data_IF_225149142508
#
_entry.id   IF_225149142508
#
_cell.length_a   1.000
_cell.length_b   1.000
_cell.length_c   1.000
_cell.angle_alpha   90.00
_cell.angle_beta   90.00
_cell.angle_gamma   90.00
#
_symmetry.space_group_name_H-M   'P 1'
#
loop_
_entity.id
_entity.type
_entity.pdbx_description
1 polymer ?
#
# COMPACT_ATOMS: atom_id res chain seq x y z
N UNK A 1 -5.01 -10.20 5.35
CA UNK A 1 -3.99 -10.00 4.77
C UNK A 1 -2.65 -9.92 4.44
N UNK A 2 -2.46 -11.30 4.32
CA UNK A 2 -1.36 -12.05 4.66
C UNK A 2 -1.65 -13.62 3.27
N UNK A 3 -0.38 -14.52 3.38
CA UNK A 3 -0.84 -15.26 2.24
C UNK A 3 -1.85 -16.67 2.63
N UNK A 4 -2.02 -17.21 1.94
CA UNK A 4 -2.99 -18.37 1.86
C UNK A 4 -2.22 -19.42 2.83
N UNK A 5 -2.59 -20.42 2.83
CA UNK A 5 -1.86 -21.26 3.29
C UNK A 5 -1.08 -21.76 2.47
N UNK A 6 -1.62 -22.55 1.91
CA UNK A 6 -0.82 -22.90 0.42
C UNK A 6 0.56 -22.04 -0.13
N UNK A 7 0.07 -20.39 -0.29
CA UNK A 7 1.20 -19.65 -0.01
C UNK A 7 2.45 -19.68 0.62
N UNK A 8 1.60 -19.90 1.79
CA UNK A 8 2.50 -19.41 2.72
C UNK A 8 3.80 -21.10 2.60
N UNK A 9 2.95 -22.00 2.68
CA UNK A 9 3.94 -23.57 2.51
C UNK A 9 4.75 -23.10 1.51
N UNK A 10 4.54 -23.05 0.11
CA UNK A 10 5.34 -22.65 -1.13
C UNK A 10 6.13 -21.61 -0.84
N UNK A 11 6.18 -20.70 -0.22
CA UNK A 11 7.08 -19.47 -0.08
C UNK A 11 8.21 -20.00 1.36
N UNK A 12 7.51 -21.00 2.14
CA UNK A 12 8.09 -21.31 3.45
C UNK A 12 9.54 -22.58 2.73
N UNK A 13 9.07 -23.32 1.85
CA UNK A 13 9.43 -24.21 1.80
C UNK A 13 11.19 -24.12 1.03
N UNK A 14 10.58 -22.74 -0.11
CA UNK A 14 11.57 -22.45 -0.78
C UNK A 14 12.62 -21.62 0.08
N UNK A 15 11.58 -20.63 0.80
CA UNK A 15 12.94 -20.09 1.45
C UNK A 15 13.95 -20.52 2.69
N UNK A 16 13.29 -21.86 3.36
CA UNK A 16 13.53 -22.35 4.35
C UNK A 16 15.19 -23.47 3.57
N UNK A 17 14.99 -23.98 2.62
CA UNK A 17 15.96 -24.23 1.41
C UNK A 17 16.89 -23.42 1.33
N UNK A 18 16.72 -22.29 0.26
CA UNK A 18 17.68 -21.05 0.66
C UNK A 18 18.22 -20.82 1.74
N UNK A 19 17.93 -20.79 2.93
CA UNK A 19 18.67 -20.28 3.66
C UNK A 19 19.37 -21.71 4.48
N UNK A 20 19.07 -22.77 4.23
CA UNK A 20 19.90 -24.12 4.87
C UNK A 20 21.13 -24.17 3.85
N UNK A 21 20.68 -23.95 2.73
CA UNK A 21 22.39 -23.83 1.53
C UNK A 21 22.50 -22.71 1.99
N UNK A 22 22.64 -21.38 2.30
CA UNK A 22 23.00 -20.39 2.91
C UNK A 22 23.93 -20.77 3.90
N UNK A 23 23.71 -21.32 5.06
CA UNK A 23 24.15 -21.73 6.29
C UNK A 23 25.43 -22.91 6.37
N UNK A 24 24.78 -23.71 5.20
CA UNK A 24 26.07 -24.68 4.76
C UNK A 24 27.31 -23.98 4.14
N UNK A 25 26.75 -23.19 3.03
CA UNK A 25 27.84 -22.54 2.24
C UNK A 25 29.10 -21.97 3.17
N UNK A 26 28.58 -21.42 4.02
CA UNK A 26 29.17 -20.19 4.85
C UNK A 26 29.49 -20.34 6.28
N UNK A 27 29.53 -22.24 6.32
CA UNK A 27 29.26 -22.95 7.79
C UNK A 27 29.08 -22.01 8.97
N UNK A 28 28.00 -21.78 9.12
CA UNK A 28 27.46 -20.60 10.25
C UNK A 28 26.93 -21.45 11.14
N UNK A 29 26.27 -22.16 11.10
CA UNK A 29 25.73 -23.15 11.76
C UNK A 29 25.61 -24.95 11.82
N UNK A 30 27.20 -25.14 11.58
CA UNK A 30 27.28 -26.76 11.15
C UNK A 30 26.73 -27.47 11.86
N UNK A 31 25.69 -27.69 12.68
CA UNK A 31 24.66 -28.47 13.30
C UNK A 31 23.76 -28.46 13.31
N UNK A 32 23.05 -27.33 11.95
CA UNK A 32 22.17 -27.17 11.25
C UNK A 32 22.16 -27.60 10.17
N UNK A 33 21.80 -29.28 9.89
CA UNK A 33 21.49 -29.70 8.80
C UNK A 33 20.39 -29.91 7.46
N UNK A 34 19.11 -29.45 8.10
CA UNK A 34 17.71 -29.92 7.86
C UNK A 34 16.94 -28.39 7.69
N UNK A 35 15.89 -28.57 7.34
CA UNK A 35 14.62 -27.24 7.43
C UNK A 35 14.58 -27.37 8.72
N UNK A 36 13.78 -28.50 9.27
CA UNK A 36 13.39 -28.71 10.42
C UNK A 36 14.60 -28.04 11.66
N UNK A 37 15.64 -28.41 11.36
CA UNK A 37 16.40 -27.84 12.54
C UNK A 37 16.52 -26.58 12.28
N UNK A 38 16.45 -26.17 11.56
CA UNK A 38 16.36 -24.39 10.52
C UNK A 38 15.28 -23.71 11.46
N UNK A 39 14.18 -24.76 11.35
CA UNK A 39 13.18 -23.65 11.85
C UNK A 39 13.16 -24.12 13.55
N UNK A 40 13.86 -24.63 14.38
CA UNK A 40 14.47 -24.70 15.37
C UNK A 40 15.47 -23.84 15.88
N UNK A 41 16.26 -22.52 15.30
CA UNK A 41 17.05 -21.52 15.67
C UNK A 41 16.11 -20.43 16.36
N UNK A 42 17.34 -20.12 17.49
CA UNK A 42 16.60 -18.89 18.14
C UNK A 42 16.36 -17.58 17.21
N UNK A 43 15.41 -16.73 17.48
CA UNK A 43 15.54 -15.03 16.75
C UNK A 43 17.14 -14.64 16.34
N UNK A 44 18.18 -14.75 17.05
CA UNK A 44 19.63 -14.13 16.85
C UNK A 44 20.27 -15.09 15.64
N UNK A 45 20.24 -16.40 15.72
CA UNK A 45 21.02 -17.27 14.73
C UNK A 45 19.84 -16.55 13.46
N UNK A 46 18.64 -17.29 13.50
CA UNK A 46 17.54 -16.91 12.18
C UNK A 46 18.41 -15.38 11.51
N UNK A 47 18.29 -14.60 12.41
CA UNK A 47 18.74 -13.12 11.95
C UNK A 47 19.93 -12.74 11.28
N UNK A 48 21.20 -14.20 11.69
CA UNK A 48 22.47 -14.15 11.50
C UNK A 48 22.42 -14.15 9.84
N UNK A 49 21.43 -15.66 9.73
CA UNK A 49 21.58 -16.94 8.44
C UNK A 49 20.96 -15.38 7.59
N UNK A 50 19.90 -14.72 7.77
CA UNK A 50 18.95 -13.93 6.65
C UNK A 50 20.05 -12.85 6.53
N UNK A 51 20.78 -12.27 7.22
CA UNK A 51 21.80 -11.11 7.06
C UNK A 51 22.80 -12.16 6.10
N UNK A 52 23.07 -13.12 6.02
CA UNK A 52 24.59 -13.15 5.13
C UNK A 52 23.99 -13.74 3.62
N UNK A 53 22.58 -14.42 3.89
CA UNK A 53 21.77 -14.56 2.57
C UNK A 53 22.14 -12.86 1.87
N UNK A 54 21.23 -11.70 2.29
CA UNK A 54 21.12 -10.55 1.54
C UNK A 54 22.94 -9.90 1.48
N UNK A 55 23.97 -9.85 2.45
CA UNK A 55 25.17 -9.40 2.37
C UNK A 55 25.31 -10.51 1.07
N UNK A 56 25.70 -11.28 0.60
CA UNK A 56 25.80 -12.44 0.01
C UNK A 56 24.96 -12.53 -1.25
N UNK A 57 23.96 -11.73 -1.90
CA UNK A 57 22.53 -12.33 -2.57
C UNK A 57 23.26 -12.96 -3.98
N UNK A 58 24.65 -13.35 -4.46
CA UNK A 58 24.80 -13.63 -5.44
C UNK A 58 24.52 -15.23 -5.12
N UNK A 59 24.73 -15.51 -3.87
CA UNK A 59 24.89 -16.85 -3.35
C UNK A 59 23.56 -18.01 -4.37
N UNK A 60 22.28 -16.98 -4.60
CA UNK A 60 21.14 -17.70 -5.32
C UNK A 60 21.37 -17.98 -6.50
N UNK A 61 23.04 -17.78 -7.33
CA UNK A 61 23.21 -18.23 -8.79
C UNK A 61 23.60 -19.26 -8.20
N UNK A 62 24.51 -19.52 -7.40
CA UNK A 62 24.88 -20.69 -7.31
C UNK A 62 24.07 -22.10 -6.35
N UNK A 63 22.69 -21.59 -5.61
CA UNK A 63 22.13 -21.80 -5.04
C UNK A 63 20.57 -22.92 -6.10
N UNK A 64 20.96 -21.95 -7.14
CA UNK A 64 19.57 -22.38 -8.53
C UNK A 64 20.42 -23.35 -9.55
N UNK A 65 22.10 -23.49 -9.07
CA UNK A 65 22.75 -24.49 -10.70
C UNK A 65 22.78 -25.71 -9.64
N UNK A 66 23.14 -25.58 -8.39
CA UNK A 66 23.46 -26.93 -7.13
C UNK A 66 22.14 -27.09 -6.81
N UNK A 67 21.03 -26.87 -6.54
CA UNK A 67 19.39 -27.36 -6.75
C UNK A 67 19.62 -28.82 -5.51
N UNK A 68 20.31 -27.93 -4.11
CA UNK A 68 20.04 -29.63 -3.32
C UNK A 68 19.23 -30.29 -2.67
N UNK A 69 17.86 -29.03 -2.71
CA UNK A 69 16.60 -29.98 -2.68
C UNK A 69 15.63 -30.34 -3.70
N UNK A 70 16.32 -30.63 -4.79
CA UNK A 70 15.31 -30.82 -6.56
C UNK A 70 14.55 -30.21 -6.39
N UNK A 71 14.31 -28.58 -5.65
CA UNK A 71 13.32 -28.11 -6.31
C UNK A 71 12.67 -27.80 -7.87
N UNK A 72 11.27 -27.97 -8.19
CA UNK A 72 10.84 -27.63 -9.31
C UNK A 72 11.00 -26.26 -9.94
N UNK A 73 10.98 -26.31 -11.33
CA UNK A 73 10.98 -25.34 -12.29
C UNK A 73 10.55 -23.92 -11.30
N UNK A 74 8.70 -23.82 -10.75
CA UNK A 74 8.64 -22.99 -10.18
C UNK A 74 8.81 -22.59 -9.27
N UNK A 75 9.51 -23.17 -8.23
CA UNK A 75 10.41 -23.10 -6.86
C UNK A 75 11.54 -22.39 -7.18
N UNK A 76 12.31 -22.88 -8.23
CA UNK A 76 13.56 -22.00 -8.76
C UNK A 76 13.21 -20.91 -8.96
N UNK A 77 12.23 -20.48 -10.05
CA UNK A 77 11.37 -19.26 -10.13
C UNK A 77 11.42 -18.45 -8.86
N UNK A 78 10.32 -18.81 -7.62
CA UNK A 78 10.67 -18.17 -7.13
C UNK A 78 11.68 -17.86 -6.16
N UNK A 79 12.52 -18.92 -6.07
CA UNK A 79 14.02 -18.59 -5.23
C UNK A 79 14.85 -17.66 -6.18
N UNK A 80 14.71 -17.73 -7.44
CA UNK A 80 15.69 -16.33 -7.81
C UNK A 80 15.14 -15.04 -8.25
N UNK A 81 14.15 -14.90 -7.66
CA UNK A 81 13.40 -13.56 -7.50
C UNK A 81 13.42 -12.53 -6.37
N UNK A 82 14.28 -13.59 -4.90
CA UNK A 82 14.39 -13.26 -3.64
C UNK A 82 15.84 -12.22 -4.22
N UNK A 83 16.48 -12.44 -5.23
CA UNK A 83 17.44 -11.36 -5.71
C UNK A 83 17.02 -9.69 -5.47
N UNK A 84 15.68 -9.61 -5.75
CA UNK A 84 15.11 -8.79 -5.48
C UNK A 84 14.66 -7.79 -4.58
N UNK A 85 15.08 -8.45 -3.76
CA UNK A 85 14.77 -7.95 -2.38
C UNK A 85 15.12 -6.57 -1.90
N UNK A 86 14.12 -5.97 -1.03
CA UNK A 86 13.86 -4.43 -0.88
C UNK A 86 14.71 -4.57 0.68
N UNK A 87 15.48 -4.20 1.56
CA UNK A 87 16.23 -4.20 2.82
C UNK A 87 16.54 -2.95 3.35
N UNK A 88 15.82 -2.49 4.61
CA UNK A 88 16.25 -0.85 4.82
C UNK A 88 15.05 -0.55 6.14
N UNK A 89 14.93 0.45 6.55
CA UNK A 89 14.29 1.04 7.18
C UNK A 89 12.78 1.49 6.48
N UNK A 90 12.20 0.97 6.87
CA UNK A 90 10.61 0.89 6.49
C UNK A 90 9.40 1.75 7.71
N UNK A 91 8.27 2.76 7.66
CA UNK A 91 7.47 3.12 8.43
C UNK A 91 6.33 2.63 7.97
N UNK A 92 6.05 1.40 8.73
CA UNK A 92 4.39 1.15 8.77
C UNK A 92 3.48 2.12 8.86
N UNK A 93 2.65 2.55 8.05
CA UNK A 93 1.96 3.70 8.22
C UNK A 93 0.74 3.22 8.40
N UNK A 94 -0.22 2.29 7.65
CA UNK A 94 -1.42 1.73 8.46
C UNK A 94 -1.37 0.48 7.88
N UNK A 95 -3.03 0.28 7.98
CA UNK A 95 -3.12 -1.12 7.83
C UNK A 95 -4.79 -1.30 6.40
N UNK A 96 -4.49 -1.93 5.57
CA UNK A 96 -5.11 -1.86 4.77
C UNK A 96 -6.33 -3.14 5.01
N UNK A 97 -7.67 -3.45 3.91
CA UNK A 97 -8.00 -5.12 3.87
C UNK A 97 -7.07 -5.80 2.59
N UNK A 98 -6.34 -5.36 1.88
CA UNK A 98 -5.87 -6.31 1.24
C UNK A 98 -4.14 -5.81 1.23
N UNK A 99 -3.42 -5.04 2.21
CA UNK A 99 -2.02 -5.11 2.24
C UNK A 99 -1.82 -4.26 3.40
N UNK A 100 -0.65 -4.15 3.91
CA UNK A 100 -0.14 -3.06 5.15
C UNK A 100 0.98 -1.79 4.59
N UNK A 101 0.77 -0.83 4.90
CA UNK A 101 1.77 0.06 4.06
C UNK A 101 3.02 0.92 4.46
N UNK A 102 3.79 0.53 3.77
CA UNK A 102 5.41 0.25 4.24
C UNK A 102 5.62 1.87 3.63
N UNK A 103 6.44 2.82 4.40
CA UNK A 103 6.91 3.67 3.45
C UNK A 103 8.65 3.32 3.72
N UNK A 104 9.23 3.60 2.69
CA UNK A 104 11.10 4.27 2.61
C UNK A 104 11.21 5.00 2.86
N UNK A 105 12.42 4.96 3.10
CA UNK A 105 13.36 7.01 3.38
C UNK A 105 13.04 7.54 2.10
N UNK A 106 12.98 6.83 1.14
CA UNK A 106 12.46 7.74 0.02
C UNK A 106 11.57 8.13 -0.46
N UNK A 107 10.48 7.90 0.39
CA UNK A 107 9.46 7.83 0.28
C UNK A 107 8.59 7.09 -0.97
N UNK A 108 8.89 6.02 -1.00
CA UNK A 108 8.03 4.84 -2.00
C UNK A 108 7.30 3.99 -0.84
N UNK A 109 6.35 3.55 -1.80
CA UNK A 109 5.08 3.38 -0.94
C UNK A 109 5.01 2.26 -1.22
N UNK A 110 5.04 0.92 -0.28
CA UNK A 110 4.66 -0.23 -0.80
C UNK A 110 3.47 -1.12 -0.11
N UNK A 111 2.83 -1.75 -0.52
CA UNK A 111 1.55 -2.60 -0.08
C UNK A 111 2.28 -4.25 0.31
N UNK A 112 2.49 -4.15 1.82
CA UNK A 112 3.26 -5.56 1.84
C UNK A 112 1.89 -6.22 2.70
N UNK A 113 2.57 -7.65 3.07
CA UNK A 113 1.56 -8.73 3.16
C UNK A 113 2.37 -9.63 4.05
N UNK A 114 1.53 -9.95 5.25
CA UNK A 114 2.25 -10.90 5.83
C UNK A 114 2.23 -12.09 5.56
N UNK A 115 2.88 -13.29 6.40
CA UNK A 115 3.17 -14.24 6.26
C UNK A 115 1.83 -15.25 6.47
N UNK A 116 2.06 -15.79 7.87
CA UNK A 116 1.01 -16.73 8.65
C UNK A 116 -0.30 -16.13 8.71
N UNK A 117 0.34 -14.71 9.65
CA UNK A 117 -0.70 -14.09 10.42
C UNK A 117 -0.74 -12.32 9.20
N UNK A 118 -1.89 -11.57 9.73
CA UNK A 118 -1.88 -10.26 9.15
C UNK A 118 -0.78 -9.99 10.51
N UNK A 119 -0.14 -8.33 9.37
CA UNK A 119 0.73 -7.68 10.16
C UNK A 119 -0.30 -7.02 11.72
N UNK A 120 -1.11 -7.03 11.62
CA UNK A 120 -2.01 -5.84 12.33
C UNK A 120 -2.74 -6.93 13.14
N UNK A 121 -2.29 -8.27 13.72
CA UNK A 121 -2.04 -9.25 14.25
C UNK A 121 -0.75 -8.71 15.71
N UNK A 122 0.38 -9.00 14.98
CA UNK A 122 1.92 -8.24 15.40
C UNK A 122 1.59 -6.83 15.68
N UNK A 123 1.33 -5.92 15.49
CA UNK A 123 1.74 -4.83 15.02
C UNK A 123 0.65 -4.08 15.48
N UNK A 124 0.21 -3.24 16.73
CA UNK A 124 -0.64 -2.87 17.58
C UNK A 124 -0.86 -1.59 16.74
N UNK A 125 -2.45 -0.86 16.31
CA UNK A 125 -2.56 0.11 15.36
C UNK A 125 -2.30 1.28 16.19
N UNK A 126 -2.32 1.24 17.59
CA UNK A 126 -1.75 2.51 18.44
C UNK A 126 -0.26 2.92 18.54
N UNK A 127 0.50 2.10 17.92
CA UNK A 127 2.01 2.26 17.97
C UNK A 127 2.03 2.81 16.37
N UNK A 128 1.11 3.18 15.65
CA UNK A 128 1.40 3.55 13.82
C UNK A 128 1.65 5.24 14.13
N UNK A 129 2.66 5.29 13.21
CA UNK A 129 3.48 5.21 11.92
C UNK A 129 4.61 4.43 13.04
N UNK A 130 5.04 2.97 12.65
CA UNK A 130 6.22 1.98 13.23
C UNK A 130 7.32 2.04 12.72
N UNK A 131 8.55 3.05 12.72
CA UNK A 131 9.27 2.47 12.00
C UNK A 131 10.27 0.89 12.19
N UNK A 132 10.24 0.38 11.01
CA UNK A 132 11.20 -0.72 11.59
C UNK A 132 11.95 -1.13 10.56
N UNK A 133 13.12 -2.02 10.82
CA UNK A 133 14.15 -2.48 10.25
C UNK A 133 13.98 -3.90 9.57
N UNK A 134 13.44 -4.54 7.93
CA UNK A 134 13.28 -5.67 7.66
C UNK A 134 13.34 -5.79 6.26
N UNK A 135 12.71 -6.54 5.52
CA UNK A 135 13.18 -7.39 4.07
C UNK A 135 12.31 -7.11 3.50
N UNK A 136 11.75 -6.68 2.38
CA UNK A 136 10.44 -7.21 1.36
C UNK A 136 11.27 -8.18 0.25
N UNK A 137 10.18 -8.97 0.14
CA UNK A 137 10.87 -10.02 -1.17
C UNK A 137 9.47 -10.20 -2.23
N UNK A 138 9.59 -10.55 -3.39
CA UNK A 138 8.45 -10.76 -3.76
C UNK A 138 7.98 -12.31 -4.02
N UNK A 139 6.86 -12.29 -3.49
CA UNK A 139 6.30 -13.92 -4.19
C UNK A 139 4.85 -13.74 -4.95
N UNK A 140 4.83 -14.41 -6.05
CA UNK A 140 3.93 -14.63 -7.03
C UNK A 140 2.86 -13.18 -7.26
N UNK A 141 3.71 -11.89 -7.65
CA UNK A 141 3.10 -10.64 -7.79
C UNK A 141 3.00 -9.83 -6.76
N UNK A 142 3.25 -10.52 -5.59
CA UNK A 142 3.10 -9.55 -4.21
C UNK A 142 4.14 -9.18 -3.52
N UNK A 143 4.09 -8.52 -2.36
CA UNK A 143 5.20 -8.04 -1.47
C UNK A 143 4.79 -8.71 -0.17
N UNK A 144 5.87 -9.73 0.10
CA UNK A 144 5.79 -9.80 1.56
C UNK A 144 7.13 -9.60 2.35
N UNK A 145 6.85 -9.68 3.71
CA UNK A 145 8.18 -9.28 4.69
C UNK A 145 8.91 -10.64 4.74
N UNK A 146 10.38 -10.71 4.98
CA UNK A 146 11.00 -12.29 5.18
C UNK A 146 11.21 -12.75 6.57
N UNK A 147 9.66 -12.39 7.37
CA UNK A 147 9.42 -13.04 9.00
C UNK A 147 10.19 -12.06 9.69
N UNK A 148 11.41 -11.45 9.81
CA UNK A 148 11.84 -10.64 10.75
C UNK A 148 11.80 -9.18 10.53
N UNK A 149 11.46 -9.11 11.57
CA UNK A 149 11.70 -6.87 11.64
C UNK A 149 12.34 -7.00 13.17
N UNK A 150 12.93 -5.86 13.03
CA UNK A 150 13.26 -4.91 14.20
C UNK A 150 12.92 -3.49 14.34
N UNK A 151 12.02 -3.27 15.66
CA UNK A 151 11.13 -2.33 15.76
C UNK A 151 12.04 -1.44 16.32
N UNK A 152 12.15 -0.07 15.52
CA UNK A 152 12.74 1.06 16.66
C UNK A 152 11.72 1.86 17.49
N UNK A 153 12.47 1.62 18.81
CA UNK A 153 11.27 2.12 20.15
C UNK A 153 11.42 4.03 20.19
N UNK A 154 10.46 4.43 19.04
CA UNK A 154 10.40 5.66 18.34
C UNK A 154 9.11 6.21 18.65
N UNK A 155 9.08 7.47 18.91
CA UNK A 155 7.30 8.07 19.07
C UNK A 155 7.36 9.08 18.07
N UNK A 156 6.29 9.10 17.05
CA UNK A 156 6.28 10.01 15.99
C UNK A 156 5.31 11.11 16.77
N UNK A 157 5.74 12.26 16.27
CA UNK A 157 4.62 13.57 16.36
C UNK A 157 3.76 13.99 15.21
N UNK A 158 2.95 14.87 15.69
CA UNK A 158 2.09 14.88 14.63
C UNK A 158 2.37 15.42 13.12
N UNK A 159 3.19 16.04 13.32
CA UNK A 159 3.94 16.74 12.26
C UNK A 159 4.54 15.48 11.20
N UNK A 160 5.54 14.44 11.40
CA UNK A 160 5.84 13.50 10.90
C UNK A 160 4.31 12.63 10.70
N UNK A 161 3.91 12.11 11.55
CA UNK A 161 2.26 11.60 11.31
C UNK A 161 1.47 11.79 9.79
N UNK A 162 1.54 13.49 9.87
CA UNK A 162 1.24 14.18 8.98
C UNK A 162 2.23 14.03 7.69
N UNK A 163 3.17 14.41 7.79
CA UNK A 163 3.86 13.82 6.33
C UNK A 163 4.11 12.02 5.55
N UNK A 164 3.87 11.64 6.85
CA UNK A 164 3.57 10.02 6.04
C UNK A 164 2.47 9.69 5.46
N UNK A 165 1.47 10.40 6.10
CA UNK A 165 -0.38 10.02 5.88
C UNK A 165 -0.37 11.01 4.20
N UNK A 166 0.45 12.05 3.92
CA UNK A 166 0.48 12.83 3.01
C UNK A 166 1.66 11.92 1.93
N UNK A 167 2.48 11.45 2.29
CA UNK A 167 3.31 10.47 1.13
C UNK A 167 2.63 9.22 0.67
N UNK A 168 1.40 8.62 1.88
CA UNK A 168 0.48 8.01 1.34
C UNK A 168 -0.51 8.23 0.37
N UNK A 169 -1.19 9.28 0.86
CA UNK A 169 -2.21 9.54 -0.15
C UNK A 169 -2.10 10.16 -1.26
N UNK A 170 -1.03 11.08 -1.91
CA UNK A 170 -0.31 10.91 -3.22
C UNK A 170 0.12 9.91 -3.54
N UNK A 171 0.70 8.71 -3.30
CA UNK A 171 1.08 7.61 -4.06
C UNK A 171 -0.25 6.85 -4.39
N UNK A 172 -1.33 7.22 -3.20
CA UNK A 172 -2.62 5.90 -3.45
C UNK A 172 -3.01 7.07 -4.89
N UNK A 173 -3.55 8.43 -4.63
CA UNK A 173 -4.08 9.60 -5.53
C UNK A 173 -3.35 9.03 -7.46
N UNK A 174 -1.97 9.08 -7.18
CA UNK A 174 -0.97 8.75 -8.41
C UNK A 174 -0.80 7.30 -8.84
N UNK A 175 -1.93 6.40 -8.06
CA UNK A 175 -1.36 4.72 -8.35
C UNK A 175 -0.47 4.28 -8.51
N UNK A 176 1.09 5.01 -7.46
CA UNK A 176 2.17 4.67 -7.27
C UNK A 176 2.54 3.35 -5.96
N UNK A 177 1.34 2.95 -5.56
CA UNK A 177 1.71 1.86 -4.12
C UNK A 177 2.17 0.93 -4.86
N UNK A 178 3.37 0.19 -4.97
CA UNK A 178 4.23 -0.33 -5.33
C UNK A 178 3.95 -1.60 -4.75
N UNK A 179 3.23 -2.82 -5.17
CA UNK A 179 2.87 -4.32 -4.92
C UNK A 179 3.56 -5.57 -5.78
N UNK A 180 4.40 -5.40 -6.26
CA UNK A 180 5.25 -6.52 -6.52
C UNK A 180 6.54 -6.06 -7.20
N UNK A 181 7.33 -6.75 -6.19
CA UNK A 181 8.78 -6.50 -6.65
C UNK A 181 9.72 -7.33 -8.35
N UNK A 182 9.15 -7.93 -8.71
CA UNK A 182 9.08 -9.07 -10.02
C UNK A 182 9.70 -7.97 -11.21
N UNK A 183 9.19 -7.09 -11.55
CA UNK A 183 9.62 -6.36 -12.88
C UNK A 183 10.36 -5.62 -12.33
N UNK A 184 11.37 -5.03 -13.25
CA UNK A 184 12.30 -3.50 -13.18
C UNK A 184 11.55 -2.34 -13.13
N UNK A 185 12.20 -1.22 -12.34
CA UNK A 185 11.32 -0.54 -12.42
C UNK A 185 10.86 0.53 -13.24
N UNK A 186 11.43 0.38 -14.55
CA UNK A 186 10.82 1.13 -16.16
C UNK A 186 9.51 0.89 -16.31
N UNK A 187 8.42 0.34 -15.34
CA UNK A 187 7.16 -0.26 -16.29
C UNK A 187 6.34 -0.03 -14.80
N UNK A 188 6.36 0.58 -13.99
CA UNK A 188 5.13 0.75 -13.55
C UNK A 188 3.71 1.21 -14.40
N UNK A 189 3.66 0.47 -15.14
CA UNK A 189 2.12 0.62 -15.92
C UNK A 189 1.28 1.30 -14.95
N UNK A 190 0.96 2.13 -14.98
CA UNK A 190 -0.22 3.00 -14.51
C UNK A 190 -1.18 2.07 -14.80
N UNK A 191 -1.25 1.59 -13.39
CA UNK A 191 -2.92 0.82 -13.69
C UNK A 191 -3.79 1.82 -14.55
N UNK A 192 -4.40 2.04 -15.54
CA UNK A 192 -4.99 2.72 -16.16
C UNK A 192 -5.98 3.20 -15.45
N UNK A 193 -6.17 4.29 -15.13
CA UNK A 193 -7.17 5.11 -14.27
C UNK A 193 -8.65 4.75 -14.91
N UNK A 194 -9.40 3.57 -15.22
CA UNK A 194 -10.09 3.00 -15.19
C UNK A 194 -11.52 3.80 -15.04
N UNK A 195 -12.02 4.63 -15.50
CA UNK A 195 -13.35 5.17 -15.09
C UNK A 195 -14.14 4.77 -14.71
N UNK A 196 -15.09 5.28 -13.41
CA UNK A 196 -15.30 4.27 -12.83
C UNK A 196 -17.48 3.91 -13.20
N UNK A 197 -17.11 2.86 -14.68
CA UNK A 197 -17.94 3.14 -15.15
C UNK A 197 -19.64 2.49 -14.55
N UNK A 198 -18.88 1.94 -13.29
CA UNK A 198 -20.31 1.94 -12.32
C UNK A 198 -20.77 2.91 -11.63
N UNK A 199 -19.97 3.78 -11.47
CA UNK A 199 -20.81 5.39 -10.83
C UNK A 199 -21.68 6.17 -11.60
N UNK A 200 -21.17 6.11 -13.14
CA UNK A 200 -21.90 6.62 -14.34
C UNK A 200 -23.28 6.71 -14.23
N UNK A 201 -24.32 5.40 -13.64
CA UNK A 201 -25.52 5.81 -14.06
C UNK A 201 -26.21 6.38 -12.65
N UNK A 202 -25.23 5.99 -10.95
CA UNK A 202 -25.86 6.44 -10.00
C UNK A 202 -25.66 8.17 -10.22
N UNK A 203 -24.73 8.80 -11.03
CA UNK A 203 -24.25 10.17 -11.26
C UNK A 203 -25.59 11.06 -11.90
N UNK A 204 -25.63 9.60 -12.81
CA UNK A 204 -26.97 10.68 -13.83
C UNK A 204 -28.20 10.20 -13.47
N UNK A 205 -28.45 9.30 -12.29
CA UNK A 205 -30.09 9.56 -11.82
C UNK A 205 -30.04 10.76 -10.60
N UNK A 206 -28.72 10.93 -9.78
CA UNK A 206 -28.80 12.76 -9.08
C UNK A 206 -29.35 13.41 -10.09
N UNK A 207 -28.42 13.67 -11.46
CA UNK A 207 -28.51 14.55 -11.78
C UNK A 207 -30.00 15.10 -12.42
N UNK A 208 -30.35 14.16 -13.15
CA UNK A 208 -31.87 14.08 -13.06
C UNK A 208 -32.93 14.05 -11.94
N UNK A 209 -32.35 13.83 -10.75
CA UNK A 209 -33.64 13.99 -9.64
C UNK A 209 -33.15 15.33 -8.72
N UNK A 210 -31.61 15.97 -9.76
CA UNK A 210 -31.59 17.72 -9.07
C UNK A 210 -32.45 18.07 -10.13
N UNK A 211 -32.23 17.78 -11.22
CA UNK A 211 -32.96 19.08 -12.81
C UNK A 211 -34.42 18.80 -12.35
N UNK A 212 -34.99 18.34 -11.38
CA UNK A 212 -36.39 18.27 -11.16
C UNK A 212 -36.85 19.17 -9.99
N UNK A 213 -35.93 19.81 -9.60
CA UNK A 213 -35.92 20.61 -8.37
C UNK A 213 -36.39 21.89 -9.24
N UNK A 214 -37.52 22.18 -8.97
CA UNK A 214 -37.75 24.06 -9.17
C UNK A 214 -37.95 24.73 -8.14
N UNK A 215 -37.71 25.83 -7.96
CA UNK A 215 -37.33 26.75 -6.54
C UNK A 215 -38.32 27.99 -7.73
N UNK A 216 -39.42 28.77 -6.68
CA UNK A 216 -40.03 30.21 -7.12
C UNK A 216 -39.28 31.28 -6.11
N UNK A 217 -39.80 32.11 -6.45
CA UNK A 217 -40.19 33.43 -5.69
C UNK A 217 -40.11 33.56 -4.41
N UNK A 218 -40.97 32.48 -4.00
CA UNK A 218 -41.37 32.69 -2.41
C UNK A 218 -40.80 31.35 -1.54
N UNK A 219 -39.52 31.20 -2.28
CA UNK A 219 -39.18 29.82 -1.64
C UNK A 219 -38.20 30.50 -1.00
N UNK A 220 -37.39 29.71 0.34
CA UNK A 220 -36.25 30.20 1.09
C UNK A 220 -35.36 31.09 0.75
N UNK A 221 -34.66 32.74 0.42
CA UNK A 221 -33.35 32.56 -0.44
C UNK A 221 -32.18 31.68 -0.30
N UNK A 222 -32.08 30.84 0.92
CA UNK A 222 -30.96 30.22 0.84
C UNK A 222 -31.36 28.48 0.19
N UNK A 223 -32.61 28.72 -0.31
CA UNK A 223 -32.49 27.15 -1.44
C UNK A 223 -32.21 27.26 -2.36
N UNK A 224 -31.94 28.76 -3.01
CA UNK A 224 -31.27 28.34 -4.39
C UNK A 224 -29.21 28.53 -4.71
N UNK A 225 -28.69 29.21 -3.57
CA UNK A 225 -27.48 28.95 -3.32
C UNK A 225 -27.03 27.43 -2.86
N UNK A 226 -27.89 26.50 -1.93
CA UNK A 226 -27.41 25.40 -1.87
C UNK A 226 -27.55 24.61 -3.15
N UNK A 227 -28.55 25.01 -3.79
CA UNK A 227 -28.76 23.75 -5.27
C UNK A 227 -27.67 24.27 -6.17
N UNK A 228 -27.33 25.28 -6.06
CA UNK A 228 -25.90 25.94 -6.52
C UNK A 228 -24.59 25.11 -6.45
N UNK A 229 -24.44 24.76 -5.32
CA UNK A 229 -23.19 24.21 -4.31
C UNK A 229 -23.75 22.86 -4.77
N UNK A 230 -25.01 22.21 -4.42
CA UNK A 230 -25.37 20.80 -5.11
C UNK A 230 -24.90 20.15 -6.57
N UNK A 231 -25.33 21.15 -7.86
CA UNK A 231 -24.99 21.18 -8.85
C UNK A 231 -23.51 20.63 -9.29
N UNK A 232 -22.89 22.15 -8.76
CA UNK A 232 -21.05 21.99 -8.69
C UNK A 232 -20.58 21.04 -7.84
N UNK A 233 -21.23 20.61 -7.08
CA UNK A 233 -20.13 19.34 -6.63
C UNK A 233 -20.52 18.05 -6.90
N UNK A 234 -21.66 17.64 -7.72
CA UNK A 234 -22.25 16.52 -8.71
C UNK A 234 -21.26 17.03 -10.14
N UNK A 235 -20.94 18.12 -10.71
CA UNK A 235 -19.81 18.31 -11.84
C UNK A 235 -18.73 17.92 -11.11
N UNK A 236 -18.25 18.32 -10.38
CA UNK A 236 -16.97 17.83 -9.68
C UNK A 236 -16.71 16.27 -9.67
N UNK A 237 -17.53 15.69 -9.28
CA UNK A 237 -17.92 13.90 -8.98
C UNK A 237 -17.83 13.43 -10.29
N UNK A 238 -18.40 13.78 -11.31
CA UNK A 238 -18.72 13.31 -12.78
C UNK A 238 -17.51 13.31 -13.16
N UNK A 239 -16.52 14.71 -13.25
CA UNK A 239 -15.28 14.57 -13.77
C UNK A 239 -14.11 14.29 -13.17
N UNK A 240 -14.41 14.12 -11.47
CA UNK A 240 -13.12 13.28 -11.35
C UNK A 240 -13.45 11.48 -11.37
N UNK A 241 -14.97 11.42 -11.87
CA UNK A 241 -14.88 9.66 -11.97
C UNK A 241 -14.60 9.37 -13.59
N UNK A 242 -14.65 10.55 -14.49
CA UNK A 242 -14.36 10.00 -15.99
C UNK A 242 -13.25 10.40 -16.38
N UNK A 243 -12.18 11.26 -15.87
CA UNK A 243 -11.35 11.73 -15.72
C UNK A 243 -10.49 12.01 -14.67
N UNK A 244 -10.02 11.12 -13.63
CA UNK A 244 -9.76 11.03 -12.13
C UNK A 244 -8.03 11.67 -12.27
N UNK A 245 -7.43 11.99 -13.45
CA UNK A 245 -5.86 12.10 -13.31
C UNK A 245 -6.07 13.79 -14.38
N UNK A 246 -7.57 14.46 -14.74
CA UNK A 246 -7.24 15.45 -14.97
C UNK A 246 -7.15 16.93 -14.06
N UNK A 247 -6.26 16.98 -13.49
CA UNK A 247 -6.04 17.69 -12.16
C UNK A 247 -6.27 19.47 -12.77
N UNK A 248 -6.45 19.86 -14.05
CA UNK A 248 -6.19 21.31 -14.28
C UNK A 248 -7.88 21.08 -14.77
N UNK A 249 -8.77 20.09 -14.85
CA UNK A 249 -10.74 20.54 -14.94
C UNK A 249 -10.89 20.38 -13.96
N UNK A 250 -10.23 19.31 -12.71
CA UNK A 250 -11.14 19.17 -11.58
C UNK A 250 -10.49 20.15 -10.40
N UNK A 251 -9.54 20.96 -11.04
CA UNK A 251 -8.90 22.28 -9.83
C UNK A 251 -10.29 23.38 -10.36
N UNK A 252 -10.43 23.27 -11.61
CA UNK A 252 -11.37 24.42 -12.41
C UNK A 252 -12.86 24.41 -11.73
N UNK A 253 -13.19 23.19 -11.57
CA UNK A 253 -14.54 22.99 -11.16
C UNK A 253 -14.45 22.89 -9.22
N UNK A 254 -13.61 22.86 -8.87
CA UNK A 254 -13.35 22.47 -7.15
C UNK A 254 -13.76 24.39 -7.23
N UNK A 255 -13.09 25.24 -7.56
CA UNK A 255 -13.04 26.32 -7.54
C UNK A 255 -14.41 26.96 -7.44
N UNK A 256 -15.33 26.11 -8.60
CA UNK A 256 -16.59 26.49 -8.65
C UNK A 256 -17.25 25.83 -7.57
N UNK A 257 -17.02 25.13 -7.06
CA UNK A 257 -17.50 24.57 -5.58
C UNK A 257 -17.33 25.59 -4.64
N UNK A 258 -16.28 26.00 -4.36
CA UNK A 258 -16.15 26.78 -3.41
C UNK A 258 -16.52 28.22 -3.25
N UNK A 259 -16.74 28.91 -4.49
CA UNK A 259 -17.59 30.04 -4.97
C UNK A 259 -18.78 29.66 -4.60
N UNK A 260 -19.39 28.29 -4.65
CA UNK A 260 -20.75 28.42 -4.25
C UNK A 260 -21.09 27.83 -2.76
N UNK A 261 -19.93 27.49 -2.20
CA UNK A 261 -19.96 27.19 -0.58
C UNK A 261 -20.05 29.16 0.32
N UNK A 262 -19.17 29.79 -0.50
CA UNK A 262 -19.37 31.45 -0.57
C UNK A 262 -20.12 32.20 -0.48
N UNK A 263 -20.97 31.57 -1.23
CA UNK A 263 -22.94 32.12 -1.77
C UNK A 263 -23.45 31.39 -0.48
N UNK A 264 -23.50 30.40 -0.31
CA UNK A 264 -24.45 29.75 0.95
C UNK A 264 -23.64 30.31 2.26
N UNK A 265 -22.61 30.60 2.75
CA UNK A 265 -22.06 31.80 3.78
C UNK A 265 -22.80 32.75 4.09
N UNK A 266 -22.60 33.59 3.03
CA UNK A 266 -23.11 35.40 2.87
C UNK A 266 -24.86 35.02 2.98
N UNK A 267 -25.48 34.21 2.38
CA UNK A 267 -26.77 33.92 2.85
C UNK A 267 -27.20 33.93 4.72
N UNK A 268 -26.94 33.01 4.50
CA UNK A 268 -26.75 32.77 6.27
C UNK A 268 -25.92 33.88 7.38
N UNK A 269 -24.80 34.47 6.65
CA UNK A 269 -24.20 35.66 7.80
C UNK A 269 -25.66 36.54 7.38
N UNK A 270 -26.54 36.99 6.72
CA UNK A 270 -27.55 38.28 6.56
C UNK A 270 -28.23 37.73 6.97
N UNK A 271 -28.72 36.66 7.45
CA UNK A 271 -29.73 36.24 7.82
C UNK A 271 -29.74 36.15 9.70
N UNK A 272 -28.86 35.59 9.93
CA UNK A 272 -28.19 36.03 11.31
C UNK A 272 -27.76 37.47 11.66
N UNK A 273 -27.73 38.44 10.74
CA UNK A 273 -27.76 39.55 11.06
C UNK A 273 -29.25 40.51 11.37
N UNK A 274 -30.55 39.95 10.99
CA UNK A 274 -31.41 40.08 11.30
C UNK A 274 -32.24 39.10 12.39
N UNK A 275 -31.77 38.22 13.23
CA UNK A 275 -32.16 37.11 14.59
C UNK A 275 -31.55 38.02 15.46
#
# INVERSE_FOLDING_TARGET
MNLSEQEFELFSSVFASVLLYVNQKFELFPQINSTKLFLGLNPEQRFSVHSKLYDNIKIIDTFLVDNPDQLTPEQLTIASQFKRFVRGDFFVERFLTKYTIFIDEKNKVYGVLGLTEPLNEMIDKSYLPLNIYTTLLPFKDKIIYDGIFKSRNILFGSGIKGELKEIYMAAKQCNRIIETLARPSSSTRRKKQTSNKELAPVINELKKSISKISLSSDDPAILKPTLSMLKSSLMLLEIAADSPNNWVEIDKISRKVLNSVKQVETVIERGKRYE
#
